data_IF_479680710587
#
_entry.id   IF_479680710587
#
_cell.length_a   1.000
_cell.length_b   1.000
_cell.length_c   1.000
_cell.angle_alpha   90.00
_cell.angle_beta   90.00
_cell.angle_gamma   90.00
#
_symmetry.space_group_name_H-M   'P 1'
#
loop_
_entity.id
_entity.type
_entity.pdbx_description
1 polymer ?
#
# COMPACT_ATOMS: atom_id res chain seq x y z
N UNK A 1 -13.58 18.04 -0.84
CA UNK A 1 -12.50 17.73 -0.02
C UNK A 1 -11.13 17.53 -0.62
N UNK A 2 -10.16 18.23 -0.81
CA UNK A 2 -8.84 18.83 -1.06
C UNK A 2 -8.67 17.33 -1.24
N UNK A 3 -7.87 16.40 -1.92
CA UNK A 3 -7.58 15.10 -1.83
C UNK A 3 -5.95 15.35 -1.14
N UNK A 4 -6.03 14.33 -0.39
CA UNK A 4 -4.52 14.72 0.58
C UNK A 4 -3.66 14.50 0.02
N UNK A 5 -2.45 14.51 -0.05
CA UNK A 5 -1.19 14.71 -0.58
C UNK A 5 -0.23 13.46 -0.03
N UNK A 6 0.31 12.53 -1.07
CA UNK A 6 1.37 11.54 -0.96
C UNK A 6 2.33 12.09 0.13
N UNK A 7 3.19 13.23 -0.18
CA UNK A 7 3.65 13.22 0.96
C UNK A 7 3.35 13.13 2.73
N UNK A 8 1.91 14.14 2.56
CA UNK A 8 1.06 13.82 4.08
C UNK A 8 0.76 12.37 4.36
N UNK A 9 0.65 11.60 3.43
CA UNK A 9 0.24 9.72 3.81
C UNK A 9 1.51 9.05 3.87
N UNK A 10 2.83 9.70 3.36
CA UNK A 10 4.44 9.59 4.05
C UNK A 10 4.68 9.45 5.25
N UNK A 11 4.21 10.81 5.76
CA UNK A 11 4.66 11.35 6.98
C UNK A 11 3.27 10.37 8.00
N UNK A 12 2.22 10.30 8.13
CA UNK A 12 1.54 9.14 8.49
C UNK A 12 2.14 7.80 8.90
N UNK A 13 2.60 7.86 7.59
CA UNK A 13 3.33 6.32 7.71
C UNK A 13 4.52 6.16 8.79
N UNK A 14 5.23 7.48 9.45
CA UNK A 14 6.11 7.42 9.94
C UNK A 14 5.47 7.54 11.43
N UNK A 15 4.54 7.90 11.40
CA UNK A 15 3.92 7.82 12.60
C UNK A 15 3.63 6.39 13.75
N UNK A 16 3.10 5.55 12.21
CA UNK A 16 2.94 3.84 12.91
C UNK A 16 4.07 3.55 13.04
N UNK A 17 5.36 4.41 12.49
CA UNK A 17 6.93 3.07 13.13
C UNK A 17 7.35 3.69 13.56
N UNK A 18 6.42 4.90 14.16
CA UNK A 18 7.19 5.79 15.74
C UNK A 18 7.37 5.59 17.04
N UNK A 19 6.95 4.07 17.18
CA UNK A 19 6.68 3.48 18.44
C UNK A 19 5.39 4.62 19.34
N UNK A 20 4.94 5.47 18.66
CA UNK A 20 3.89 6.38 19.56
C UNK A 20 2.53 5.73 19.47
N UNK A 21 2.05 4.27 18.51
CA UNK A 21 0.78 4.14 18.65
C UNK A 21 1.24 2.25 19.01
N UNK A 22 0.00 2.17 19.79
CA UNK A 22 0.07 0.44 20.31
C UNK A 22 -0.19 -0.58 18.82
N UNK A 23 -0.59 -2.08 18.68
CA UNK A 23 -0.48 -2.71 17.97
C UNK A 23 -1.77 -2.15 17.18
N UNK A 24 -3.16 -2.01 18.16
CA UNK A 24 -4.33 -1.85 17.80
C UNK A 24 -4.28 -0.58 17.04
N UNK A 25 -3.81 0.71 17.49
CA UNK A 25 -4.05 1.88 16.70
C UNK A 25 -3.31 1.58 15.47
N UNK A 26 -2.24 1.26 15.49
CA UNK A 26 -1.35 0.81 14.06
C UNK A 26 -1.80 0.25 13.01
N UNK A 27 -2.27 -0.87 13.55
CA UNK A 27 -3.76 -1.40 12.41
C UNK A 27 -4.71 -0.71 12.08
N UNK A 28 -5.50 0.16 13.20
CA UNK A 28 -6.48 0.97 12.59
C UNK A 28 -6.39 2.16 11.54
N UNK A 29 -4.83 2.32 11.82
CA UNK A 29 -4.53 3.68 11.36
C UNK A 29 -3.89 3.47 9.64
N UNK A 30 -3.22 2.19 9.64
CA UNK A 30 -2.73 1.22 8.31
C UNK A 30 -4.14 1.21 7.44
N UNK A 31 -4.94 0.87 8.35
CA UNK A 31 -6.33 0.65 7.93
C UNK A 31 -7.25 1.81 6.72
N UNK A 32 -7.07 3.12 8.14
CA UNK A 32 -7.75 4.23 7.18
C UNK A 32 -6.61 4.73 6.14
N UNK A 33 -5.19 4.58 6.17
CA UNK A 33 -4.36 4.72 4.72
C UNK A 33 -4.24 3.95 3.56
N UNK A 34 -4.60 3.03 3.62
CA UNK A 34 -4.75 2.02 2.76
C UNK A 34 -5.93 1.99 2.31
N UNK A 35 -7.43 2.19 2.82
CA UNK A 35 -8.94 2.62 2.69
C UNK A 35 -8.64 3.77 1.04
N UNK A 36 -7.77 4.98 1.66
CA UNK A 36 -7.82 5.78 0.93
C UNK A 36 -6.64 5.55 0.22
N UNK A 37 -5.78 5.11 -0.10
CA UNK A 37 -5.03 4.95 -1.30
C UNK A 37 -5.85 3.61 -2.40
N UNK A 38 -6.71 2.98 -2.15
CA UNK A 38 -7.09 1.71 -2.81
C UNK A 38 -8.62 2.75 -3.56
N UNK A 39 -8.86 3.77 -2.93
CA UNK A 39 -9.94 4.37 -3.64
C UNK A 39 -9.45 5.47 -4.43
N UNK A 40 -7.99 6.13 -4.69
CA UNK A 40 -7.45 6.96 -5.60
C UNK A 40 -7.43 6.54 -6.76
N UNK A 41 -7.67 7.24 -7.97
CA UNK A 41 -8.45 6.83 -8.97
C UNK A 41 -6.96 7.81 -9.87
N UNK A 42 -6.39 8.22 -9.02
CA UNK A 42 -5.15 9.28 -9.61
C UNK A 42 -4.27 8.00 -9.63
N UNK A 43 -3.85 7.34 -8.45
CA UNK A 43 -2.95 6.59 -8.59
C UNK A 43 -3.13 5.21 -9.26
N UNK A 44 -4.27 5.11 -9.04
CA UNK A 44 -4.66 3.73 -9.79
C UNK A 44 -6.12 3.79 -10.95
N UNK A 45 -5.94 4.10 -11.91
CA UNK A 45 -6.87 4.25 -13.12
C UNK A 45 -7.93 3.26 -12.99
N UNK A 46 -7.29 2.11 -13.63
CA UNK A 46 -8.01 0.82 -13.21
C UNK A 46 -8.25 -0.14 -12.43
N UNK A 47 -9.01 -0.91 -12.12
CA UNK A 47 -9.15 -1.54 -10.68
C UNK A 47 -8.36 -2.71 -10.95
N UNK A 48 -7.73 -3.11 -12.41
CA UNK A 48 -7.33 -4.63 -12.37
C UNK A 48 -5.56 -4.01 -12.08
N UNK A 49 -5.12 -2.15 -11.76
CA UNK A 49 -3.60 -2.20 -11.36
C UNK A 49 -3.79 -2.12 -9.88
N UNK A 50 -4.82 -2.42 -9.05
CA UNK A 50 -4.90 -2.83 -7.76
C UNK A 50 -4.08 -3.93 -7.31
N UNK A 51 -4.33 -5.47 -8.64
CA UNK A 51 -4.25 -6.30 -7.94
C UNK A 51 -2.84 -6.76 -7.66
N UNK A 52 -1.45 -5.91 -8.38
CA UNK A 52 -0.55 -6.29 -8.20
C UNK A 52 0.09 -5.39 -6.78
N UNK A 53 -0.48 -4.45 -6.24
CA UNK A 53 -0.15 -3.45 -5.38
C UNK A 53 -0.61 -4.39 -4.15
N UNK A 54 -1.87 -5.30 -4.13
CA UNK A 54 -2.38 -5.71 -2.89
C UNK A 54 -2.12 -7.19 -2.31
N UNK A 55 -1.24 -7.59 -3.71
CA UNK A 55 -0.86 -8.90 -3.67
C UNK A 55 0.49 -8.34 -3.04
N UNK A 56 1.29 -7.80 -3.54
CA UNK A 56 2.83 -7.43 -2.24
C UNK A 56 2.23 -6.46 -1.75
N UNK A 57 1.53 -6.01 -0.85
CA UNK A 57 1.28 -5.29 0.30
C UNK A 57 0.01 -6.09 1.18
N UNK A 58 -0.34 -6.94 1.15
CA UNK A 58 -0.79 -7.98 1.80
C UNK A 58 -0.58 -9.55 2.04
N UNK A 59 -0.47 -9.90 0.81
CA UNK A 59 0.10 -11.21 0.67
C UNK A 59 1.04 -11.45 1.63
N UNK A 60 2.46 -10.92 0.46
CA UNK A 60 3.29 -11.20 1.54
C UNK A 60 4.05 -10.56 2.55
N UNK A 61 3.34 -9.57 3.64
CA UNK A 61 3.36 -9.59 4.72
C UNK A 61 3.14 -10.87 5.74
N UNK A 62 2.06 -11.68 5.37
CA UNK A 62 1.48 -12.59 5.99
C UNK A 62 2.27 -13.61 5.86
N UNK A 63 2.93 -14.23 4.40
CA UNK A 63 3.53 -15.04 3.90
C UNK A 63 2.31 -15.87 3.49
N UNK A 64 1.27 -16.48 4.64
CA UNK A 64 0.41 -17.90 4.44
C UNK A 64 -0.76 -17.13 3.80
N UNK A 65 -0.81 -16.58 3.11
CA UNK A 65 -2.48 -15.80 2.81
C UNK A 65 -2.19 -16.35 1.11
N UNK A 66 -3.18 -17.14 0.40
CA UNK A 66 -3.20 -16.75 -1.27
C UNK A 66 -3.70 -15.67 -1.87
N UNK A 67 -3.56 -15.20 -2.68
CA UNK A 67 -3.31 -14.44 -3.75
C UNK A 67 -4.97 -14.07 -3.51
N UNK A 68 -5.17 -12.90 -3.56
CA UNK A 68 -6.89 -12.70 -4.11
C UNK A 68 -7.65 -13.25 -5.24
N UNK A 69 -8.42 -13.10 -5.34
CA UNK A 69 -9.44 -13.80 -6.62
C UNK A 69 -9.68 -12.82 -7.07
N UNK A 70 -9.66 -13.17 -8.77
CA UNK A 70 -9.97 -11.28 -9.50
C UNK A 70 -11.02 -10.99 -9.17
N UNK A 71 -12.84 -11.57 -8.83
CA UNK A 71 -13.80 -10.79 -8.63
C UNK A 71 -13.64 -9.70 -7.54
N UNK A 72 -12.60 -9.68 -6.40
CA UNK A 72 -12.08 -9.11 -5.08
C UNK A 72 -11.61 -7.61 -5.98
N UNK A 73 -11.50 -7.49 -7.17
CA UNK A 73 -10.65 -6.36 -7.60
C UNK A 73 -11.88 -5.63 -8.28
N UNK A 74 -13.10 -6.22 -8.40
CA UNK A 74 -14.30 -5.69 -9.56
C UNK A 74 -14.65 -3.78 -8.75
N UNK A 75 -14.67 -4.22 -7.13
CA UNK A 75 -14.88 -3.10 -6.52
C UNK A 75 -13.96 -2.72 -5.37
N UNK A 76 -13.54 -1.83 -5.49
CA UNK A 76 -12.17 -0.56 -5.02
C UNK A 76 -13.42 -1.09 -3.35
N UNK A 77 -14.30 -0.46 -3.47
CA UNK A 77 -14.70 -0.43 -1.74
C UNK A 77 -15.04 -1.81 -1.35
N UNK A 78 -15.12 -3.00 -1.87
CA UNK A 78 -15.26 -4.35 -1.97
C UNK A 78 -13.58 -4.54 -1.36
N UNK A 79 -12.89 -4.70 -2.33
CA UNK A 79 -11.50 -4.57 -2.10
C UNK A 79 -10.76 -4.27 -0.64
N UNK A 80 -11.09 -2.94 -0.58
CA UNK A 80 -10.92 -2.40 0.91
C UNK A 80 -11.65 -2.42 1.60
N UNK A 81 -12.24 -2.84 2.22
CA UNK A 81 -13.01 -3.67 3.08
C UNK A 81 -12.91 -5.27 3.44
N UNK A 82 -12.63 -6.05 2.58
CA UNK A 82 -11.87 -7.30 2.31
C UNK A 82 -10.15 -7.04 3.19
N UNK A 83 -9.48 -6.05 2.79
CA UNK A 83 -7.87 -5.96 3.18
C UNK A 83 -8.28 -5.46 4.51
N UNK A 84 -9.29 -4.40 4.93
CA UNK A 84 -9.49 -3.76 5.96
C UNK A 84 -9.87 -4.74 7.14
N UNK A 85 -10.21 -5.76 7.12
CA UNK A 85 -10.65 -7.16 7.65
C UNK A 85 -9.44 -7.65 8.07
N UNK A 86 -9.00 -8.12 7.26
CA UNK A 86 -7.86 -8.71 7.07
C UNK A 86 -6.75 -8.35 7.91
N UNK A 87 -6.44 -7.27 7.92
CA UNK A 87 -5.46 -6.41 9.20
C UNK A 87 -5.93 -6.22 9.82
N UNK A 88 -7.45 -6.75 10.31
CA UNK A 88 -7.88 -6.10 11.74
C UNK A 88 -7.35 -7.60 12.36
N UNK A 89 -7.82 -8.72 11.80
CA UNK A 89 -8.00 -9.75 12.49
C UNK A 89 -7.19 -10.62 12.31
N UNK A 90 -6.10 -10.74 11.24
CA UNK A 90 -4.61 -11.50 10.45
C UNK A 90 -3.60 -10.95 11.20
N UNK A 91 -3.18 -9.33 10.57
CA UNK A 91 -1.96 -8.92 11.04
C UNK A 91 -1.67 -8.72 12.40
N UNK A 92 -0.31 -9.03 12.39
CA UNK A 92 0.52 -8.99 13.98
C UNK A 92 0.92 -7.66 13.74
N UNK A 93 1.83 -6.76 14.75
CA UNK A 93 2.20 -5.71 14.43
C UNK A 93 3.39 -5.46 13.75
N UNK A 94 4.36 -6.67 13.76
CA UNK A 94 5.63 -6.94 12.77
C UNK A 94 5.07 -6.86 10.92
N UNK A 95 3.64 -7.46 11.20
CA UNK A 95 3.27 -7.30 9.35
C UNK A 95 2.89 -6.11 9.06
N UNK A 96 2.07 -5.07 10.36
CA UNK A 96 1.80 -3.66 10.21
C UNK A 96 3.57 -2.99 9.59
N UNK A 97 4.26 -3.28 10.81
CA UNK A 97 5.67 -2.16 10.23
C UNK A 97 6.26 -3.07 8.48
N UNK A 98 6.37 -4.18 8.69
CA UNK A 98 6.65 -4.80 7.04
C UNK A 98 6.03 -3.87 6.42
N UNK A 99 4.37 -3.98 6.20
CA UNK A 99 3.81 -3.40 5.29
C UNK A 99 3.78 -1.88 5.01
N UNK A 100 3.85 -1.21 6.08
CA UNK A 100 4.41 0.09 6.11
C UNK A 100 5.78 0.39 5.37
N UNK A 101 6.89 -0.55 5.81
CA UNK A 101 8.11 -0.06 5.09
C UNK A 101 7.55 -0.48 3.37
N UNK A 102 7.21 -1.29 2.65
CA UNK A 102 6.62 -1.61 1.66
C UNK A 102 6.17 0.03 1.21
N UNK A 103 5.19 0.38 1.64
CA UNK A 103 4.34 1.62 0.93
C UNK A 103 5.55 2.73 1.17
N UNK A 104 6.28 3.27 2.01
CA UNK A 104 7.11 3.89 1.90
C UNK A 104 8.24 3.74 0.35
N UNK A 105 8.89 2.77 0.26
CA UNK A 105 9.32 2.12 -0.85
C UNK A 105 8.37 2.14 -2.16
N UNK A 106 7.12 1.56 -2.26
CA UNK A 106 6.26 1.97 -3.32
C UNK A 106 5.44 3.20 -3.58
N UNK A 107 4.90 4.06 -2.72
CA UNK A 107 4.94 4.85 -2.62
C UNK A 107 5.67 6.10 -3.27
N UNK A 108 5.10 6.84 -4.60
CA UNK A 108 6.38 7.63 -5.08
C UNK A 108 6.84 9.02 -3.75
N UNK A 109 7.93 9.45 -3.94
CA UNK A 109 8.18 10.53 -3.19
C UNK A 109 7.66 12.00 -4.21
N UNK A 110 7.09 13.17 -3.55
CA UNK A 110 7.07 14.08 -3.82
C UNK A 110 8.12 14.93 -4.55
N UNK A 111 9.50 14.68 -4.44
CA UNK A 111 10.61 15.22 -4.76
C UNK A 111 11.23 13.80 -5.94
N UNK A 112 11.52 14.31 -6.65
CA UNK A 112 12.25 13.48 -7.72
C UNK A 112 13.29 12.66 -7.00
N UNK A 113 13.08 11.33 -6.62
CA UNK A 113 14.61 10.55 -6.42
C UNK A 113 14.95 10.05 -7.51
N UNK A 114 16.73 10.33 -7.49
CA UNK A 114 17.43 10.04 -8.26
C UNK A 114 18.33 8.57 -7.84
N UNK A 115 17.45 7.20 -8.66
CA UNK A 115 17.96 6.03 -8.88
C UNK A 115 19.26 5.42 -8.38
N UNK A 116 19.21 4.87 -7.00
CA UNK A 116 19.95 4.17 -6.55
C UNK A 116 19.72 3.43 -4.69
N UNK A 117 19.54 2.38 -4.62
CA UNK A 117 19.08 1.08 -3.70
C UNK A 117 17.14 0.88 -3.17
N UNK A 118 17.15 -0.24 -3.34
CA UNK A 118 17.05 -1.66 -2.72
C UNK A 118 17.20 -2.42 -3.01
N UNK A 119 18.18 -3.58 -2.99
CA UNK A 119 18.01 -4.80 -3.46
C UNK A 119 16.98 -5.63 -2.96
N UNK A 120 16.33 -6.96 -3.43
CA UNK A 120 15.72 -8.03 -2.61
C UNK A 120 14.43 -8.10 -2.76
N UNK A 121 13.78 -7.25 -3.64
CA UNK A 121 12.24 -8.08 -3.97
C UNK A 121 12.25 -8.44 -5.30
N UNK A 122 10.99 -8.91 -6.20
CA UNK A 122 11.59 -8.61 -7.51
C UNK A 122 11.50 -7.38 -8.41
N UNK A 123 12.69 -6.95 -8.53
CA UNK A 123 12.75 -5.70 -9.12
C UNK A 123 11.79 -4.91 -10.17
N UNK A 124 11.76 -6.08 -11.04
CA UNK A 124 11.05 -6.06 -12.18
C UNK A 124 9.63 -6.10 -11.84
N UNK A 125 8.94 -6.44 -11.37
CA UNK A 125 7.62 -6.29 -10.73
C UNK A 125 7.44 -4.79 -10.24
N UNK A 126 7.76 -5.06 -9.23
CA UNK A 126 8.19 -2.88 -8.68
C UNK A 126 8.35 -1.66 -9.73
N UNK A 127 9.50 -2.51 -10.15
CA UNK A 127 10.14 -1.35 -11.65
C UNK A 127 8.93 -1.02 -12.47
N UNK A 128 8.09 -2.25 -13.08
CA UNK A 128 7.08 -2.04 -13.81
C UNK A 128 6.26 -1.15 -13.74
N UNK A 129 5.50 -1.56 -12.12
CA UNK A 129 4.46 -0.80 -11.63
C UNK A 129 4.81 0.64 -10.99
N UNK A 130 6.35 0.94 -11.10
CA UNK A 130 6.95 2.65 -10.66
C UNK A 130 6.71 3.29 -11.63
N UNK A 131 7.08 2.53 -13.32
CA UNK A 131 6.73 3.03 -14.68
C UNK A 131 5.65 3.00 -15.26
N UNK A 132 5.29 2.61 -14.88
CA UNK A 132 3.12 2.37 -14.93
C UNK A 132 2.63 4.06 -13.92
N UNK A 133 3.14 4.06 -12.72
CA UNK A 133 2.63 5.41 -12.26
C UNK A 133 3.64 6.49 -12.54
N UNK A 134 4.78 6.71 -13.36
CA UNK A 134 5.37 7.62 -13.90
C UNK A 134 4.80 7.94 -15.14
N UNK A 135 4.22 6.95 -15.90
CA UNK A 135 3.53 7.37 -17.79
C UNK A 135 2.68 7.77 -17.38
N UNK A 136 1.71 7.76 -16.54
CA UNK A 136 0.42 8.31 -16.26
C UNK A 136 0.51 9.81 -16.23
N UNK A 137 1.29 10.63 -15.86
CA UNK A 137 1.91 12.29 -15.36
C UNK A 137 1.90 12.79 -16.64
N UNK A 138 1.29 12.60 -17.91
CA UNK A 138 1.09 12.80 -19.14
C UNK A 138 -0.21 13.89 -19.71
#
# INVERSE_FOLDING_TARGET
MDERTLGKIKDDLKVISSNKLNSHQSKLFLVGILHEIILRKDLFPKNGDLKIFINILIVEPIGSLSPFRDYIFLSRTLLASRVSNIILKQFQFRDVIKTVDILNNVLPSSEKIPSNHSKNLNERELDDWMNFIRGNNK
#
